data_IF_126717334800
#
_entry.id   IF_126717334800
#
_cell.length_a   1.000
_cell.length_b   1.000
_cell.length_c   1.000
_cell.angle_alpha   90.00
_cell.angle_beta   90.00
_cell.angle_gamma   90.00
#
_symmetry.space_group_name_H-M   'P 1'
#
loop_
_entity.id
_entity.type
_entity.pdbx_description
1 polymer ?
#
# COMPACT_ATOMS: atom_id res chain seq x y z
N UNK A 1 60.77 -47.57 -7.72
CA UNK A 1 59.51 -47.78 -7.98
C UNK A 1 58.62 -47.08 -7.34
N UNK A 2 57.66 -46.07 -7.62
CA UNK A 2 57.02 -45.26 -6.57
C UNK A 2 57.70 -44.15 -6.35
N UNK A 3 57.21 -43.19 -8.11
CA UNK A 3 57.17 -41.84 -8.37
C UNK A 3 56.14 -41.18 -7.31
N UNK A 4 55.89 -39.47 -7.03
CA UNK A 4 54.80 -39.03 -7.02
C UNK A 4 54.00 -38.84 -5.93
N UNK A 5 54.69 -38.34 -4.78
CA UNK A 5 53.69 -37.57 -3.89
C UNK A 5 54.20 -36.45 -3.30
N UNK A 6 54.98 -35.42 -3.92
CA UNK A 6 55.12 -34.26 -2.97
C UNK A 6 55.03 -33.02 -4.00
N UNK A 7 53.94 -33.14 -4.49
CA UNK A 7 54.05 -31.48 -4.81
C UNK A 7 52.12 -31.87 -5.15
N UNK A 8 51.62 -32.04 -3.44
CA UNK A 8 50.53 -31.82 -4.25
C UNK A 8 50.20 -31.28 -2.63
N UNK A 9 50.73 -30.39 -1.83
CA UNK A 9 50.25 -29.89 -0.43
C UNK A 9 50.85 -27.65 -1.16
N UNK A 10 50.02 -27.37 -2.15
CA UNK A 10 50.08 -26.06 -2.44
C UNK A 10 48.73 -25.67 -3.28
N UNK A 11 47.75 -26.56 -2.72
CA UNK A 11 46.31 -26.20 -3.53
C UNK A 11 45.25 -27.09 -3.21
N UNK A 12 44.86 -26.74 -1.57
CA UNK A 12 43.42 -26.54 -0.69
C UNK A 12 43.61 -24.85 0.20
N UNK A 13 44.34 -23.71 -0.54
CA UNK A 13 43.79 -22.39 -0.22
C UNK A 13 42.49 -22.03 -0.81
N UNK A 14 41.35 -22.42 -0.56
CA UNK A 14 40.38 -21.54 -0.98
C UNK A 14 38.88 -21.87 -0.05
N UNK A 15 39.18 -21.42 1.32
CA UNK A 15 37.51 -21.27 1.66
C UNK A 15 37.23 -19.96 1.10
N UNK A 16 36.51 -20.30 0.53
CA UNK A 16 34.90 -19.12 0.09
C UNK A 16 34.92 -18.12 0.59
N UNK A 17 35.13 -17.03 0.69
CA UNK A 17 34.01 -15.98 1.11
C UNK A 17 33.61 -15.03 -0.05
N UNK A 18 32.98 -15.13 -0.75
CA UNK A 18 32.12 -14.44 -1.94
C UNK A 18 32.17 -13.13 -1.41
N UNK A 19 33.03 -11.93 -1.92
CA UNK A 19 32.81 -10.27 -1.62
C UNK A 19 31.74 -10.24 -3.39
N UNK A 20 30.96 -9.41 -3.02
CA UNK A 20 30.09 -8.57 -3.92
C UNK A 20 29.06 -9.83 -4.35
N UNK A 21 27.40 -9.27 -4.40
CA UNK A 21 27.11 -7.47 -4.89
C UNK A 21 25.89 -7.52 -3.85
N UNK A 22 25.59 -6.38 -3.33
CA UNK A 22 24.56 -5.68 -2.73
C UNK A 22 23.76 -5.49 -4.12
N UNK A 23 22.50 -6.28 -3.89
CA UNK A 23 21.42 -5.91 -4.86
C UNK A 23 20.43 -5.00 -4.57
N UNK A 24 21.18 -3.87 -4.74
CA UNK A 24 20.41 -2.32 -4.96
C UNK A 24 19.40 -2.76 -5.90
N UNK A 25 18.05 -2.19 -5.84
CA UNK A 25 16.97 -2.33 -6.03
C UNK A 25 16.95 -0.86 -7.34
N UNK A 26 16.51 -1.75 -8.48
CA UNK A 26 16.37 -1.42 -9.85
C UNK A 26 14.66 -1.82 -10.27
N UNK A 27 13.94 -1.33 -9.24
CA UNK A 27 12.22 -1.28 -10.03
C UNK A 27 12.43 -0.16 -11.05
N UNK A 28 12.72 -0.13 -12.22
CA UNK A 28 12.60 0.43 -13.05
C UNK A 28 12.07 0.20 -14.10
N UNK A 29 10.69 0.15 -14.12
CA UNK A 29 9.76 0.18 -14.82
C UNK A 29 9.52 1.50 -15.40
N UNK A 30 9.93 1.70 -16.48
CA UNK A 30 9.79 3.09 -17.02
C UNK A 30 8.97 3.04 -17.81
N UNK A 31 7.93 4.00 -16.50
CA UNK A 31 6.81 4.52 -17.01
C UNK A 31 6.39 5.78 -17.81
N UNK A 32 5.89 5.51 -18.91
CA UNK A 32 5.39 5.87 -19.97
C UNK A 32 4.83 6.93 -19.58
N UNK A 33 5.07 8.38 -19.66
CA UNK A 33 5.12 9.70 -19.27
C UNK A 33 4.32 10.15 -20.12
N UNK A 34 2.93 10.09 -20.27
CA UNK A 34 2.01 10.50 -21.25
C UNK A 34 1.74 11.95 -20.85
N UNK A 35 2.56 13.05 -21.72
CA UNK A 35 2.20 14.54 -21.36
C UNK A 35 0.15 15.22 -21.22
N UNK A 36 0.11 15.23 -19.88
CA UNK A 36 -1.17 15.61 -19.45
C UNK A 36 -1.00 17.60 -19.90
N UNK A 37 -1.70 17.13 -21.07
CA UNK A 37 -2.24 18.61 -22.12
C UNK A 37 -4.31 17.75 -21.70
N UNK A 38 -4.88 18.82 -22.06
CA UNK A 38 -6.58 18.85 -21.61
C UNK A 38 -7.11 17.64 -22.30
N UNK A 39 -7.25 16.45 -22.67
CA UNK A 39 -6.78 15.40 -23.59
C UNK A 39 -8.20 14.09 -22.93
N UNK A 40 -9.46 14.02 -23.49
CA UNK A 40 -10.39 12.77 -23.45
C UNK A 40 -9.87 12.00 -22.17
N UNK A 41 -10.36 12.38 -20.77
CA UNK A 41 -10.22 11.57 -19.32
C UNK A 41 -11.56 10.82 -19.87
N UNK A 42 -11.48 9.54 -19.65
CA UNK A 42 -12.22 8.41 -19.51
C UNK A 42 -13.45 8.73 -18.51
N UNK A 43 -12.97 8.91 -16.84
CA UNK A 43 -13.71 9.03 -15.89
C UNK A 43 -12.92 10.40 -14.94
N UNK A 44 -13.55 10.59 -14.08
CA UNK A 44 -13.00 11.45 -13.63
C UNK A 44 -13.65 11.63 -12.07
N UNK A 45 -12.63 11.29 -10.54
CA UNK A 45 -12.98 11.77 -9.57
C UNK A 45 -11.69 12.72 -8.80
N UNK A 46 -12.62 13.58 -8.24
CA UNK A 46 -11.95 14.85 -7.24
C UNK A 46 -12.39 15.02 -5.76
N UNK A 47 -11.28 15.42 -4.79
CA UNK A 47 -11.97 16.42 -3.82
C UNK A 47 -10.97 18.02 -3.40
N UNK A 48 -11.77 18.75 -3.23
CA UNK A 48 -10.86 19.49 -2.37
C UNK A 48 -10.11 19.79 -1.17
N UNK A 49 -9.02 19.71 -1.20
CA UNK A 49 -8.17 20.06 0.09
C UNK A 49 -8.29 21.17 1.40
N UNK A 50 -8.38 20.51 2.59
CA UNK A 50 -7.99 21.98 3.49
C UNK A 50 -6.74 22.02 3.16
N UNK A 51 -6.34 23.25 2.71
CA UNK A 51 -5.10 23.44 1.96
C UNK A 51 -4.28 24.19 3.44
N UNK A 52 -4.62 24.80 4.51
CA UNK A 52 -3.73 24.69 5.65
C UNK A 52 -2.71 24.03 5.93
N UNK A 53 -1.09 24.48 5.82
CA UNK A 53 -0.10 23.68 5.87
C UNK A 53 -0.01 22.62 5.01
N UNK A 54 -0.08 22.55 3.66
CA UNK A 54 -0.34 21.72 2.79
C UNK A 54 0.11 22.23 1.09
N UNK A 55 1.05 21.60 0.74
CA UNK A 55 0.88 22.47 -0.88
C UNK A 55 0.13 22.13 -2.05
N UNK A 56 -0.99 21.65 -1.43
CA UNK A 56 -2.26 21.73 -2.52
C UNK A 56 -3.58 22.04 -2.41
N UNK A 57 -4.34 22.26 -2.70
CA UNK A 57 -5.84 22.44 -2.71
C UNK A 57 -6.92 21.76 -3.12
N UNK A 58 -6.46 20.20 -3.85
CA UNK A 58 -7.29 19.56 -4.95
C UNK A 58 -5.90 18.26 -5.23
N UNK A 59 -7.04 17.23 -5.04
CA UNK A 59 -6.69 16.07 -5.32
C UNK A 59 -7.82 15.82 -6.62
N UNK A 60 -7.12 15.35 -7.47
CA UNK A 60 -8.11 14.92 -8.69
C UNK A 60 -6.93 13.14 -9.40
N UNK A 61 -8.24 12.60 -9.81
CA UNK A 61 -7.97 11.03 -9.75
C UNK A 61 -8.29 11.14 -11.24
N UNK A 62 -7.61 10.87 -12.54
CA UNK A 62 -8.64 10.63 -14.05
C UNK A 62 -7.97 9.27 -14.96
N UNK A 63 -8.95 8.77 -15.18
CA UNK A 63 -8.75 7.49 -16.00
C UNK A 63 -8.01 8.21 -17.24
N UNK A 64 -7.11 7.58 -17.63
CA UNK A 64 -6.10 8.10 -18.83
C UNK A 64 -6.14 7.08 -19.95
N UNK A 65 -6.53 6.22 -20.12
CA UNK A 65 -6.63 5.10 -20.62
C UNK A 65 -7.46 3.51 -20.04
N UNK A 66 -8.15 3.24 -21.33
CA UNK A 66 -8.57 1.70 -20.66
C UNK A 66 -8.66 0.62 -22.25
N UNK A 67 -8.37 -0.66 -21.71
CA UNK A 67 -7.54 -1.34 -22.97
C UNK A 67 -8.35 -3.23 -21.78
N UNK A 68 -8.79 -3.77 -22.58
CA UNK A 68 -9.33 -5.24 -22.52
C UNK A 68 -8.60 -5.78 -23.84
N UNK A 69 -7.71 -7.27 -22.97
CA UNK A 69 -7.02 -8.57 -23.27
C UNK A 69 -8.40 -9.18 -23.85
N UNK A 70 -7.84 -10.36 -24.48
CA UNK A 70 -8.33 -11.66 -25.16
C UNK A 70 -9.53 -12.22 -24.77
N UNK A 71 -8.73 -12.39 -23.06
CA UNK A 71 -10.17 -13.16 -22.03
C UNK A 71 -10.58 -11.93 -21.68
N UNK A 72 -11.34 -10.99 -21.89
CA UNK A 72 -11.83 -9.61 -21.61
C UNK A 72 -11.74 -9.28 -20.19
N UNK A 73 -10.24 -8.92 -19.37
CA UNK A 73 -9.63 -8.45 -18.38
C UNK A 73 -9.63 -7.07 -18.57
N UNK A 74 -10.40 -5.98 -17.72
CA UNK A 74 -9.90 -4.72 -18.41
C UNK A 74 -9.05 -4.49 -17.98
N UNK A 75 -7.97 -3.71 -17.96
CA UNK A 75 -6.64 -2.66 -17.50
C UNK A 75 -7.46 -1.23 -17.48
N UNK A 76 -7.15 -0.36 -16.61
CA UNK A 76 -7.84 0.82 -16.53
C UNK A 76 -6.24 1.42 -15.82
N UNK A 77 -5.80 2.85 -16.65
CA UNK A 77 -4.93 3.47 -16.57
C UNK A 77 -4.75 4.50 -15.63
N UNK A 78 -4.96 5.49 -14.63
CA UNK A 78 -5.09 6.55 -13.73
C UNK A 78 -4.11 7.36 -13.70
N UNK A 79 -4.39 8.34 -13.60
CA UNK A 79 -3.17 9.67 -13.01
C UNK A 79 -3.97 10.13 -11.57
N UNK A 80 -3.39 9.72 -10.61
CA UNK A 80 -3.40 10.75 -9.30
C UNK A 80 -2.97 12.18 -9.14
N UNK A 81 -3.32 13.15 -9.76
CA UNK A 81 -2.93 14.50 -9.72
C UNK A 81 -3.35 15.58 -9.11
N UNK A 82 -1.86 16.41 -8.20
CA UNK A 82 -2.40 17.06 -6.42
C UNK A 82 -2.25 18.24 -7.21
N UNK A 83 -2.87 19.30 -7.39
CA UNK A 83 -3.23 20.79 -7.90
C UNK A 83 -3.36 21.59 -6.77
N UNK A 84 -2.58 23.00 -7.15
CA UNK A 84 -2.26 24.17 -6.20
C UNK A 84 -2.65 25.36 -7.40
N UNK A 85 -3.99 26.15 -7.22
CA UNK A 85 -4.48 26.82 -7.76
C UNK A 85 -4.59 26.39 -9.57
N UNK A 86 -5.38 25.58 -9.51
CA UNK A 86 -5.30 25.17 -10.82
C UNK A 86 -4.49 24.16 -11.56
N UNK A 87 -2.93 24.18 -10.59
CA UNK A 87 -1.32 24.20 -11.59
C UNK A 87 -1.60 22.76 -10.98
N UNK A 88 -1.19 21.98 -11.48
CA UNK A 88 -0.81 20.31 -11.24
C UNK A 88 0.98 20.55 -10.72
N UNK A 89 1.14 20.36 -9.45
CA UNK A 89 2.30 20.22 -8.49
C UNK A 89 2.90 19.24 -8.60
N UNK A 90 2.25 17.68 -8.75
CA UNK A 90 2.58 16.06 -8.86
C UNK A 90 1.84 15.62 -9.15
N UNK A 91 1.64 14.52 -9.72
CA UNK A 91 1.09 13.22 -10.68
C UNK A 91 1.68 11.72 -10.20
N UNK A 92 0.84 11.64 -9.92
CA UNK A 92 1.15 9.81 -9.92
C UNK A 92 0.74 8.74 -10.88
N UNK A 93 1.18 8.02 -11.35
CA UNK A 93 0.72 6.74 -12.76
C UNK A 93 0.62 5.81 -12.03
N UNK A 94 -0.52 5.30 -11.72
CA UNK A 94 -0.94 3.51 -11.22
C UNK A 94 -1.86 2.83 -12.53
N UNK A 95 -2.20 1.42 -12.47
CA UNK A 95 -2.96 1.02 -13.00
C UNK A 95 -3.54 -0.16 -12.33
N UNK A 96 -4.97 -0.09 -12.86
CA UNK A 96 -5.53 -0.91 -11.96
C UNK A 96 -6.36 -2.14 -12.84
N UNK A 97 -6.53 -3.19 -12.45
CA UNK A 97 -7.18 -4.17 -13.61
C UNK A 97 -8.39 -5.11 -12.67
N UNK A 98 -9.28 -4.81 -13.98
CA UNK A 98 -10.64 -5.78 -13.42
C UNK A 98 -10.86 -6.75 -13.88
N UNK A 99 -12.37 -7.05 -13.62
CA UNK A 99 -12.98 -8.14 -14.53
C UNK A 99 -13.68 -7.69 -15.60
N UNK A 100 -14.67 -8.38 -16.28
CA UNK A 100 -15.61 -8.22 -17.06
C UNK A 100 -16.95 -7.28 -16.99
N UNK A 101 -17.60 -7.11 -15.31
CA UNK A 101 -18.43 -6.56 -15.21
C UNK A 101 -18.21 -5.51 -14.10
N UNK A 102 -17.20 -4.61 -14.22
CA UNK A 102 -17.80 -3.35 -13.07
C UNK A 102 -16.16 -2.67 -13.19
N UNK A 103 -16.37 -1.28 -13.61
CA UNK A 103 -15.49 -0.59 -13.64
C UNK A 103 -14.84 -0.02 -12.31
N UNK A 104 -13.93 0.60 -12.24
CA UNK A 104 -12.94 0.96 -10.81
C UNK A 104 -13.86 2.49 -10.53
N UNK A 105 -13.98 2.11 -9.44
CA UNK A 105 -14.70 3.24 -8.24
C UNK A 105 -13.78 3.87 -7.08
N UNK A 106 -13.43 5.16 -7.36
CA UNK A 106 -12.94 5.98 -6.63
C UNK A 106 -13.03 6.63 -5.64
N UNK A 107 -12.29 6.58 -4.09
CA UNK A 107 -12.75 7.38 -2.88
C UNK A 107 -11.90 8.28 -2.51
N UNK A 108 -11.83 9.52 -2.13
CA UNK A 108 -10.73 10.60 -1.82
C UNK A 108 -11.32 10.51 -0.57
N UNK A 109 -10.77 10.20 0.71
CA UNK A 109 -10.63 10.47 2.17
C UNK A 109 -8.96 11.64 2.94
N UNK A 110 -9.78 12.40 3.31
CA UNK A 110 -8.33 13.52 3.77
C UNK A 110 -8.52 13.35 5.50
N UNK A 111 -9.48 12.54 5.74
CA UNK A 111 -9.75 11.84 7.30
C UNK A 111 -9.39 10.81 7.53
N UNK A 112 -8.44 9.85 6.68
CA UNK A 112 -7.94 8.24 7.36
C UNK A 112 -7.08 8.37 8.63
N UNK A 113 -5.98 9.28 8.68
CA UNK A 113 -5.16 9.43 9.28
C UNK A 113 -5.60 10.08 10.66
N UNK A 114 -6.79 9.43 11.49
CA UNK A 114 -7.43 9.84 12.48
C UNK A 114 -7.47 8.52 13.53
N UNK A 115 -7.65 9.36 15.01
CA UNK A 115 -7.33 8.16 15.66
C UNK A 115 -9.25 7.57 15.68
N UNK A 116 -8.82 6.54 16.87
CA UNK A 116 -10.34 5.99 17.11
C UNK A 116 -11.56 6.45 17.54
N UNK A 117 -11.42 7.44 17.81
CA UNK A 117 -12.68 8.50 18.59
C UNK A 117 -12.85 9.82 17.30
N UNK A 118 -11.83 9.65 16.45
CA UNK A 118 -11.85 10.84 15.82
C UNK A 118 -11.59 12.41 16.28
N UNK A 119 -11.29 12.43 17.06
CA UNK A 119 -10.69 13.62 18.25
C UNK A 119 -9.04 13.76 17.34
N UNK A 120 -8.58 13.45 16.99
CA UNK A 120 -7.52 13.88 16.52
C UNK A 120 -7.20 13.48 14.80
N UNK A 121 -7.19 14.16 13.83
CA UNK A 121 -6.72 13.71 12.79
C UNK A 121 -5.53 14.94 11.77
N UNK A 122 -4.81 13.85 11.32
CA UNK A 122 -3.82 14.39 10.16
C UNK A 122 -4.38 14.67 8.99
N UNK A 123 -4.62 15.65 8.69
CA UNK A 123 -5.18 16.38 7.36
C UNK A 123 -4.35 16.48 6.10
N UNK A 124 -2.80 15.86 6.73
CA UNK A 124 -2.22 16.28 5.75
C UNK A 124 -2.00 14.44 4.59
N UNK A 125 -2.69 13.84 5.49
CA UNK A 125 -2.65 12.69 4.53
C UNK A 125 -3.72 12.31 3.75
N UNK A 126 -3.68 11.69 2.63
CA UNK A 126 -4.66 11.71 1.46
C UNK A 126 -5.06 10.45 1.38
N UNK A 127 -5.57 9.31 1.53
CA UNK A 127 -5.73 8.12 1.13
C UNK A 127 -6.92 8.12 -0.28
N UNK A 128 -6.46 7.75 -1.13
CA UNK A 128 -7.37 7.33 -2.41
C UNK A 128 -7.38 5.89 -2.46
N UNK A 129 -8.64 5.43 -2.48
CA UNK A 129 -8.56 4.16 -2.81
C UNK A 129 -9.66 3.55 -4.18
N UNK A 130 -9.00 2.82 -4.76
CA UNK A 130 -9.95 2.15 -5.57
C UNK A 130 -10.79 0.75 -5.58
N UNK A 131 -12.20 0.71 -5.66
CA UNK A 131 -12.57 -0.59 -5.38
C UNK A 131 -13.14 -1.08 -6.45
N UNK A 132 -12.97 -2.52 -6.82
CA UNK A 132 -13.10 -3.06 -8.18
C UNK A 132 -14.06 -4.31 -7.48
N UNK A 133 -15.35 -5.19 -7.92
CA UNK A 133 -16.00 -6.10 -7.32
C UNK A 133 -15.55 -7.27 -8.12
N UNK A 134 -15.27 -8.55 -7.33
CA UNK A 134 -14.92 -9.37 -7.43
C UNK A 134 -15.40 -11.15 -6.87
N UNK A 135 -14.75 -11.87 -6.73
CA UNK A 135 -14.78 -12.72 -5.57
C UNK A 135 -14.92 -12.53 -4.76
N UNK A 136 -15.81 -10.96 -4.06
CA UNK A 136 -15.38 -10.55 -3.38
C UNK A 136 -15.40 -8.85 -3.25
N UNK A 137 -15.00 -8.20 -2.60
CA UNK A 137 -14.69 -6.96 -2.76
C UNK A 137 -13.01 -6.23 -2.95
N UNK A 138 -12.30 -6.23 -3.77
CA UNK A 138 -10.72 -5.48 -4.10
C UNK A 138 -10.98 -4.51 -3.97
N UNK A 139 -9.30 -3.82 -3.51
CA UNK A 139 -9.44 -2.44 -3.46
C UNK A 139 -7.68 -2.27 -3.61
N UNK A 140 -7.38 -0.99 -4.20
CA UNK A 140 -6.12 -0.65 -4.22
C UNK A 140 -6.36 0.84 -3.17
N UNK A 141 -5.45 0.89 -2.12
CA UNK A 141 -5.10 1.75 -1.80
C UNK A 141 -3.66 2.66 -1.77
N UNK A 142 -3.81 3.97 -1.96
CA UNK A 142 -2.70 4.74 -1.71
C UNK A 142 -2.91 5.78 -0.65
N UNK A 143 -1.58 5.73 0.45
CA UNK A 143 -1.53 6.94 0.81
C UNK A 143 -0.46 8.12 0.62
N UNK A 144 -1.03 9.05 -0.01
CA UNK A 144 -0.21 10.08 0.27
C UNK A 144 0.21 11.08 1.42
N UNK A 145 1.29 11.68 1.70
CA UNK A 145 1.50 12.58 2.54
C UNK A 145 2.33 14.24 1.89
N UNK A 146 1.31 14.95 2.15
CA UNK A 146 1.38 16.77 1.95
C UNK A 146 1.89 17.51 2.78
N UNK A 147 3.38 18.13 2.81
CA UNK A 147 3.75 19.33 3.68
C UNK A 147 3.91 20.43 2.50
N UNK A 148 4.06 21.65 3.07
CA UNK A 148 4.45 22.13 2.06
C UNK A 148 5.77 22.54 1.44
N UNK A 149 6.40 21.31 1.13
CA UNK A 149 7.51 20.96 0.48
C UNK A 149 7.17 20.19 -0.20
N UNK A 150 6.09 19.45 -0.44
CA UNK A 150 5.56 18.56 -1.47
C UNK A 150 4.81 17.71 -1.17
N UNK A 151 4.44 16.81 -2.14
CA UNK A 151 3.83 15.32 -2.21
C UNK A 151 4.66 14.04 -1.92
N UNK A 152 4.07 13.20 -1.07
CA UNK A 152 4.77 11.91 -0.87
C UNK A 152 4.09 11.08 -1.02
N UNK A 153 4.51 9.59 -2.13
CA UNK A 153 3.19 8.48 -2.05
C UNK A 153 4.49 7.96 -0.24
N UNK A 154 3.30 7.77 0.48
CA UNK A 154 3.95 6.95 2.10
C UNK A 154 3.65 5.77 1.64
N UNK A 155 2.81 4.99 1.48
CA UNK A 155 2.47 3.50 0.88
C UNK A 155 1.44 3.42 -0.16
N UNK A 156 1.54 2.05 -0.53
CA UNK A 156 0.26 1.38 -1.26
C UNK A 156 0.26 0.08 -0.86
N UNK A 157 -1.08 -0.33 -0.64
CA UNK A 157 -1.67 -1.65 -0.62
C UNK A 157 -2.79 -2.07 -0.95
N UNK A 158 -3.03 -3.84 -1.18
CA UNK A 158 -4.27 -3.56 -1.85
C UNK A 158 -4.75 -4.42 -0.47
N UNK A 159 -6.36 -4.79 -0.51
CA UNK A 159 -7.09 -5.33 0.07
C UNK A 159 -8.04 -6.35 -0.36
N UNK A 160 -9.12 -7.29 0.41
CA UNK A 160 -10.03 -8.12 -0.43
C UNK A 160 -10.59 -8.26 0.83
N UNK A 161 -12.28 -8.06 0.60
CA UNK A 161 -13.24 -8.37 1.45
C UNK A 161 -14.38 -8.81 0.94
N UNK A 162 -15.00 -10.10 1.91
CA UNK A 162 -16.07 -10.60 1.39
C UNK A 162 -17.22 -10.96 2.41
N UNK A 163 -17.49 -10.33 2.58
CA UNK A 163 -18.98 -9.68 4.00
C UNK A 163 -17.84 -9.58 5.18
N UNK A 164 -17.74 -10.55 6.10
CA UNK A 164 -17.01 -10.60 7.13
C UNK A 164 -15.60 -10.77 7.19
N UNK A 165 -15.08 -11.14 6.04
CA UNK A 165 -13.93 -11.92 6.15
C UNK A 165 -12.84 -11.03 5.16
N UNK A 166 -11.81 -11.41 5.40
CA UNK A 166 -10.65 -10.44 4.27
C UNK A 166 -9.30 -10.01 4.84
N UNK A 167 -8.40 -9.50 4.04
CA UNK A 167 -7.19 -9.22 4.35
C UNK A 167 -7.24 -7.60 3.91
N UNK A 168 -6.45 -6.69 5.02
CA UNK A 168 -6.38 -5.22 4.72
C UNK A 168 -5.03 -5.25 5.77
N UNK A 169 -4.70 -3.74 5.81
CA UNK A 169 -3.73 -3.31 6.55
C UNK A 169 -4.66 -2.33 7.62
N UNK A 170 -4.32 -2.76 8.82
CA UNK A 170 -5.15 -1.34 9.91
C UNK A 170 -3.88 -0.38 10.39
N UNK A 171 -4.03 0.67 10.15
CA UNK A 171 -2.92 1.95 10.35
C UNK A 171 -3.34 1.95 11.90
N UNK A 172 -2.40 2.48 12.47
CA UNK A 172 -2.53 2.80 13.99
C UNK A 172 -1.26 4.28 14.28
N UNK A 173 -1.85 5.34 13.73
CA UNK A 173 -1.19 7.13 14.33
C UNK A 173 -1.18 7.15 15.48
N UNK A 174 0.25 7.58 15.36
CA UNK A 174 0.82 8.23 16.87
C UNK A 174 0.36 9.42 17.05
N UNK A 175 -0.30 9.60 17.61
CA UNK A 175 -0.92 11.55 18.13
C UNK A 175 -0.21 11.86 19.33
N UNK A 176 0.80 11.65 19.49
CA UNK A 176 2.09 11.90 21.15
C UNK A 176 2.24 13.35 20.47
N UNK A 177 2.63 13.73 18.93
CA UNK A 177 3.20 14.85 18.88
C UNK A 177 2.15 15.38 18.20
N UNK A 178 1.84 16.57 17.90
CA UNK A 178 1.26 17.50 16.83
C UNK A 178 2.11 18.47 15.92
N UNK A 179 2.47 18.16 14.82
CA UNK A 179 2.28 17.11 13.68
C UNK A 179 2.64 15.98 14.09
N UNK A 180 1.68 15.18 14.08
CA UNK A 180 2.30 13.27 13.98
C UNK A 180 3.60 12.99 13.24
N UNK A 181 4.31 12.59 13.79
CA UNK A 181 5.46 11.74 13.56
C UNK A 181 5.89 10.51 12.98
N UNK A 182 4.78 9.81 13.74
CA UNK A 182 4.79 8.26 13.57
C UNK A 182 3.69 7.96 13.25
N UNK A 183 3.61 6.78 12.96
CA UNK A 183 2.87 5.48 12.92
C UNK A 183 2.39 4.19 12.37
N UNK A 184 1.87 3.10 13.02
CA UNK A 184 2.14 1.83 12.68
C UNK A 184 1.23 1.34 11.51
N UNK A 185 1.29 0.46 10.52
CA UNK A 185 0.53 -0.14 9.69
C UNK A 185 0.67 -1.58 9.67
N UNK A 186 -0.21 -2.40 10.09
CA UNK A 186 -0.37 -3.77 10.29
C UNK A 186 -0.85 -4.75 9.29
N UNK A 187 -0.43 -5.87 8.40
CA UNK A 187 -1.63 -6.57 7.60
C UNK A 187 -2.66 -7.57 8.28
N UNK A 188 -3.56 -7.70 8.31
CA UNK A 188 -4.32 -8.80 9.14
C UNK A 188 -5.23 -9.25 8.09
N UNK A 189 -5.73 -10.64 8.22
CA UNK A 189 -6.04 -11.87 7.85
C UNK A 189 -7.13 -12.37 8.65
N UNK A 190 -8.69 -12.09 8.02
CA UNK A 190 -9.51 -12.04 9.32
C UNK A 190 -10.19 -13.44 8.34
N UNK A 191 -10.09 -15.02 8.98
CA UNK A 191 -10.73 -15.90 8.43
C UNK A 191 -11.54 -16.53 9.10
N UNK A 192 -12.36 -17.50 8.39
CA UNK A 192 -13.60 -18.77 9.38
C UNK A 192 -12.29 -19.21 10.65
N UNK A 193 -12.09 -19.39 11.43
CA UNK A 193 -11.56 -20.63 12.68
C UNK A 193 -12.42 -21.93 12.14
N UNK A 194 -11.74 -22.62 11.44
CA UNK A 194 -12.41 -24.21 10.86
C UNK A 194 -11.81 -25.22 12.11
N UNK A 195 -11.30 -24.37 13.31
CA UNK A 195 -10.59 -25.57 14.41
C UNK A 195 -11.47 -25.94 15.26
N UNK A 196 -12.60 -25.01 15.50
CA UNK A 196 -13.18 -25.44 16.60
C UNK A 196 -15.46 -25.38 15.71
N UNK A 197 -15.58 -26.77 15.81
CA UNK A 197 -16.95 -27.40 15.74
C UNK A 197 -17.96 -27.05 16.14
N UNK A 198 -18.19 -25.82 16.63
CA UNK A 198 -19.71 -25.71 17.26
C UNK A 198 -20.97 -24.35 16.75
N UNK A 199 -21.83 -24.41 16.77
CA UNK A 199 -22.88 -22.87 16.34
C UNK A 199 -22.56 -21.88 16.45
N UNK A 200 -21.12 -21.38 17.16
CA UNK A 200 -20.96 -20.19 17.43
C UNK A 200 -19.78 -19.59 15.82
N UNK A 201 -20.34 -18.91 15.03
CA UNK A 201 -19.42 -18.55 14.49
C UNK A 201 -18.09 -18.06 15.02
N UNK A 202 -17.17 -17.99 14.36
CA UNK A 202 -15.57 -17.61 15.02
C UNK A 202 -14.91 -17.52 13.60
N UNK A 203 -13.91 -16.25 14.30
CA UNK A 203 -13.16 -15.83 13.56
C UNK A 203 -11.55 -15.99 13.95
N UNK A 204 -10.52 -16.76 13.27
CA UNK A 204 -9.12 -16.18 13.42
C UNK A 204 -8.08 -14.85 12.37
N UNK A 205 -7.52 -14.13 13.29
CA UNK A 205 -7.35 -13.22 13.23
C UNK A 205 -6.08 -13.22 13.44
N UNK A 206 -5.04 -13.23 12.03
CA UNK A 206 -3.77 -13.71 11.49
C UNK A 206 -3.01 -12.05 11.27
N UNK A 207 -1.73 -12.04 12.16
CA UNK A 207 -1.57 -10.71 11.43
C UNK A 207 0.27 -11.45 11.02
N UNK A 208 0.50 -10.17 9.78
CA UNK A 208 1.62 -10.91 9.30
C UNK A 208 3.32 -9.59 8.93
N UNK A 209 2.49 -8.74 8.54
CA UNK A 209 3.70 -7.30 7.77
C UNK A 209 3.31 -6.58 9.11
N UNK A 210 4.23 -6.07 9.76
CA UNK A 210 4.31 -5.27 11.11
C UNK A 210 4.90 -4.48 10.33
N UNK A 211 4.51 -3.14 10.16
CA UNK A 211 5.54 -1.43 10.01
C UNK A 211 5.36 -0.22 10.36
N UNK A 212 6.36 0.35 10.93
CA UNK A 212 6.87 1.61 11.51
C UNK A 212 6.92 2.32 10.47
N UNK A 213 6.03 3.45 10.73
CA UNK A 213 6.66 4.73 9.61
C UNK A 213 7.08 5.74 10.09
N UNK A 214 7.76 6.67 10.08
CA UNK A 214 8.29 7.65 10.61
C UNK A 214 8.82 8.86 9.73
N UNK A 215 8.62 9.45 10.22
CA UNK A 215 8.66 11.19 9.53
C UNK A 215 10.14 11.77 10.12
N UNK A 216 11.17 11.72 9.51
CA UNK A 216 12.49 12.22 9.24
C UNK A 216 12.83 12.73 8.39
N UNK A 217 13.67 14.35 8.71
CA UNK A 217 13.63 14.93 7.31
C UNK A 217 13.25 15.79 6.05
N UNK A 218 12.06 15.57 6.40
CA UNK A 218 11.17 15.80 5.98
C UNK A 218 10.14 14.80 4.75
N UNK A 219 10.44 13.94 5.16
CA UNK A 219 9.93 12.12 4.16
C UNK A 219 9.29 11.28 5.29
N UNK A 220 8.37 10.25 4.78
CA UNK A 220 8.17 9.31 5.52
C UNK A 220 8.72 8.56 5.15
N UNK A 221 9.74 7.30 6.42
CA UNK A 221 10.32 6.01 5.79
C UNK A 221 9.66 4.90 6.01
N UNK A 222 9.39 3.93 5.37
CA UNK A 222 8.97 2.72 6.21
C UNK A 222 10.30 1.91 6.74
N UNK A 223 9.50 1.41 7.83
CA UNK A 223 10.90 0.45 9.17
C UNK A 223 9.99 -1.28 8.98
N UNK A 224 10.14 -1.98 8.41
CA UNK A 224 9.60 -3.45 9.02
C UNK A 224 9.90 -3.87 10.62
N UNK A 225 9.37 -4.22 10.63
CA UNK A 225 9.58 -4.70 12.31
C UNK A 225 8.99 -6.23 12.18
N UNK A 226 8.09 -6.60 11.51
CA UNK A 226 8.29 -8.42 11.06
C UNK A 226 9.03 -8.68 9.71
N UNK A 227 8.79 -9.91 9.79
CA UNK A 227 9.20 -10.56 8.37
C UNK A 227 8.23 -10.48 7.38
N UNK A 228 8.10 -10.11 6.48
CA UNK A 228 7.47 -10.14 4.97
C UNK A 228 6.58 -11.86 5.10
N UNK A 229 5.32 -11.60 5.54
CA UNK A 229 4.48 -12.64 4.48
C UNK A 229 4.41 -13.82 5.99
N UNK A 230 5.43 -13.15 6.85
CA UNK A 230 5.41 -14.31 8.29
C UNK A 230 4.46 -13.96 9.34
N UNK A 231 3.06 -14.93 9.43
CA UNK A 231 2.64 -14.73 10.77
C UNK A 231 3.09 -15.12 12.10
N UNK A 232 3.18 -13.47 12.58
CA UNK A 232 3.83 -13.57 13.99
C UNK A 232 2.49 -13.37 15.46
N UNK A 233 1.45 -13.32 14.68
CA UNK A 233 0.46 -13.45 15.66
C UNK A 233 -0.81 -14.07 14.89
N UNK A 234 -1.53 -14.59 15.90
CA UNK A 234 -3.08 -15.20 15.69
C UNK A 234 -3.47 -14.88 16.87
N UNK A 235 -4.95 -14.73 16.79
CA UNK A 235 -6.29 -14.48 17.89
C UNK A 235 -7.31 -15.22 17.59
N UNK A 236 -8.07 -15.40 17.97
CA UNK A 236 -9.41 -16.10 17.97
C UNK A 236 -10.88 -15.21 18.64
N UNK A 237 -11.59 -15.22 18.02
CA UNK A 237 -13.09 -14.18 18.45
C UNK A 237 -14.01 -15.11 17.78
N UNK A 238 -15.04 -14.58 19.03
CA UNK A 238 -16.70 -14.80 18.20
C UNK A 238 -17.03 -13.97 16.96
N UNK A 239 -17.25 -13.90 15.67
CA UNK A 239 -17.93 -13.11 14.80
C UNK A 239 -18.35 -11.60 15.24
N UNK A 240 -19.24 -12.03 16.60
CA UNK A 240 -20.18 -11.09 17.16
C UNK A 240 -18.63 -9.91 17.94
N UNK A 241 -17.66 -10.86 18.63
CA UNK A 241 -17.20 -10.04 19.67
C UNK A 241 -15.51 -9.06 18.77
N UNK A 242 -15.59 -9.66 17.22
CA UNK A 242 -14.41 -8.84 16.03
C UNK A 242 -15.61 -7.48 15.72
N UNK A 243 -16.10 -7.81 15.37
CA UNK A 243 -16.88 -6.92 15.03
C UNK A 243 -18.00 -5.29 15.64
N UNK A 244 -17.70 -5.90 16.82
CA UNK A 244 -18.07 -5.05 18.23
C UNK A 244 -17.04 -3.91 18.67
N UNK A 245 -15.78 -3.99 17.68
CA UNK A 245 -14.24 -3.31 18.44
C UNK A 245 -14.57 -2.16 17.76
#
# INVERSE_FOLDING_TARGET
>A
MKYILIVLFLLCVSCTDKKEETVDVATSSEVEVVPTTESNFIQKDSLLLDSKGICADKVVIAEIKRTYDKDSIGTSYFEIGFFKNNKAIYTYPTKIVFGMEGGAEWNINQEFMADSENENIDTRFIHCNNGVAACGYTHTHFLFFLDEKGVQLVTQWDSMWDGGYGVDQRFEPDFKTKPMKSFFARTIDVSSDETVNDSIERVEVSYTDSVRYNFENGKWKKIPLTQKGKIYRKENFTFEEYYKQ
#
